data_IF_753665387794
#
_entry.id   IF_753665387794
#
_cell.length_a   1.000
_cell.length_b   1.000
_cell.length_c   1.000
_cell.angle_alpha   90.00
_cell.angle_beta   90.00
_cell.angle_gamma   90.00
#
_symmetry.space_group_name_H-M   'P 1'
#
loop_
_entity.id
_entity.type
_entity.pdbx_description
1 polymer ?
#
# COMPACT_ATOMS: atom_id res chain seq x y z
N UNK A 1 -8.35 -59.10 4.91
CA UNK A 1 -8.24 -57.61 4.26
C UNK A 1 -7.70 -56.76 5.43
N UNK A 2 -6.51 -56.41 4.72
CA UNK A 2 -5.83 -55.51 5.90
C UNK A 2 -3.97 -55.11 5.35
N UNK A 3 -3.30 -55.95 4.49
CA UNK A 3 -1.89 -55.95 4.31
C UNK A 3 -1.70 -54.72 3.06
N UNK A 4 -2.02 -53.85 2.78
CA UNK A 4 -2.23 -52.81 1.79
C UNK A 4 -1.64 -51.60 3.00
N UNK A 5 -2.36 -51.69 3.89
CA UNK A 5 -1.96 -50.05 4.84
C UNK A 5 -0.48 -49.73 5.80
N UNK A 6 0.46 -51.14 5.73
CA UNK A 6 1.64 -51.14 6.08
C UNK A 6 2.70 -50.57 4.89
N UNK A 7 2.21 -51.40 3.52
CA UNK A 7 3.43 -50.74 2.02
C UNK A 7 3.20 -49.18 2.59
N UNK A 8 2.12 -48.65 1.87
CA UNK A 8 1.87 -47.56 1.46
C UNK A 8 2.67 -46.63 3.33
N UNK A 9 2.80 -46.96 4.27
CA UNK A 9 3.61 -46.19 5.56
C UNK A 9 5.21 -46.39 5.37
N UNK A 10 5.87 -47.44 4.66
CA UNK A 10 6.83 -47.72 4.59
C UNK A 10 7.10 -47.14 2.99
N UNK A 11 6.41 -46.75 1.87
CA UNK A 11 6.96 -45.73 0.79
C UNK A 11 7.00 -44.77 1.44
N UNK A 12 6.21 -43.85 2.03
CA UNK A 12 6.13 -42.69 1.96
C UNK A 12 7.34 -42.82 3.23
N UNK A 13 7.31 -43.42 4.17
CA UNK A 13 9.11 -43.27 5.11
C UNK A 13 10.07 -42.72 4.07
N UNK A 14 10.35 -43.96 2.91
CA UNK A 14 11.53 -43.58 2.23
C UNK A 14 10.96 -42.21 1.16
N UNK A 15 10.12 -41.97 0.64
CA UNK A 15 10.03 -41.16 -0.13
C UNK A 15 10.09 -39.27 0.88
N UNK A 16 9.95 -39.65 1.82
CA UNK A 16 10.46 -38.20 3.56
C UNK A 16 12.16 -38.13 3.19
N UNK A 17 12.75 -39.68 3.59
CA UNK A 17 14.14 -40.02 3.84
C UNK A 17 14.45 -38.85 2.55
N UNK A 18 14.08 -39.24 1.58
CA UNK A 18 14.83 -38.94 0.11
C UNK A 18 14.87 -37.12 -0.18
N UNK A 19 13.38 -36.52 0.25
CA UNK A 19 12.83 -35.55 0.25
C UNK A 19 14.01 -34.78 1.34
N UNK A 20 14.05 -35.32 2.12
CA UNK A 20 14.88 -34.38 3.41
C UNK A 20 16.23 -34.32 2.81
N UNK A 21 17.08 -35.67 2.46
CA UNK A 21 18.78 -35.65 1.47
C UNK A 21 18.57 -34.13 0.72
N UNK A 22 17.51 -34.27 -0.26
CA UNK A 22 17.31 -33.48 -1.44
C UNK A 22 17.54 -31.99 -0.69
N UNK A 23 17.00 -31.22 0.27
CA UNK A 23 16.88 -30.61 0.69
C UNK A 23 18.45 -30.29 1.57
N UNK A 24 18.85 -31.06 2.15
CA UNK A 24 20.40 -30.91 3.00
C UNK A 24 21.30 -30.36 1.38
N UNK A 25 20.83 -30.83 0.71
CA UNK A 25 22.00 -30.89 -0.52
C UNK A 25 21.68 -29.05 -1.27
N UNK A 26 20.11 -29.45 -1.54
CA UNK A 26 19.98 -27.99 -1.77
C UNK A 26 20.24 -26.30 -0.76
N UNK A 27 20.42 -26.96 0.33
CA UNK A 27 20.45 -26.04 1.18
C UNK A 27 22.22 -25.65 1.23
N UNK A 28 23.07 -26.80 1.41
CA UNK A 28 24.25 -26.85 1.03
C UNK A 28 24.56 -25.88 -0.29
N UNK A 29 24.58 -26.33 -0.89
CA UNK A 29 24.55 -25.58 -2.52
C UNK A 29 24.31 -23.88 -2.32
N UNK A 30 22.72 -23.70 -1.79
CA UNK A 30 22.63 -22.25 -1.16
C UNK A 30 23.99 -21.25 -0.96
N UNK A 31 23.74 -21.90 0.47
CA UNK A 31 24.99 -21.64 1.06
C UNK A 31 26.29 -21.24 0.69
N UNK A 32 26.76 -22.03 0.01
CA UNK A 32 28.10 -22.24 -1.03
C UNK A 32 27.63 -21.03 -2.20
N UNK A 33 26.84 -21.26 -2.78
CA UNK A 33 26.14 -19.74 -3.49
C UNK A 33 26.42 -18.50 -3.28
N UNK A 34 26.09 -18.54 -2.07
CA UNK A 34 25.64 -17.32 -1.52
C UNK A 34 26.88 -16.64 -1.02
N UNK A 35 27.58 -17.76 -0.07
CA UNK A 35 29.45 -16.88 0.19
C UNK A 35 30.28 -16.86 -0.84
N UNK A 36 29.97 -17.26 -2.34
CA UNK A 36 30.82 -16.93 -3.35
C UNK A 36 29.44 -16.13 -3.50
N UNK A 37 29.08 -15.31 -3.26
CA UNK A 37 28.25 -13.48 -3.72
C UNK A 37 29.21 -12.64 -3.81
N UNK A 38 29.89 -12.21 -5.00
CA UNK A 38 30.64 -11.10 -4.64
C UNK A 38 30.23 -9.69 -3.97
N UNK A 39 30.42 -9.42 -2.87
CA UNK A 39 30.20 -7.94 -2.17
C UNK A 39 29.88 -6.91 -3.33
N UNK A 40 28.73 -6.79 -3.70
CA UNK A 40 28.22 -5.91 -4.47
C UNK A 40 28.81 -4.48 -3.65
N UNK A 41 29.26 -3.56 -4.91
CA UNK A 41 29.72 -2.39 -4.47
C UNK A 41 28.44 -1.50 -4.05
N UNK A 42 28.13 -1.27 -2.79
CA UNK A 42 27.22 0.03 -2.52
C UNK A 42 26.70 1.19 -3.15
N UNK A 43 28.18 1.43 -3.45
CA UNK A 43 28.08 2.85 -4.66
C UNK A 43 27.78 2.54 -5.59
N UNK A 44 27.20 1.36 -6.28
CA UNK A 44 26.65 1.39 -7.13
C UNK A 44 25.23 1.19 -7.50
N UNK A 45 24.76 1.05 -6.19
CA UNK A 45 23.25 0.74 -5.65
C UNK A 45 22.28 1.88 -5.35
N UNK A 46 22.42 2.51 -5.67
CA UNK A 46 21.70 3.87 -5.70
C UNK A 46 22.69 4.93 -4.47
N UNK A 47 22.07 5.92 -4.06
CA UNK A 47 22.31 6.99 -3.47
C UNK A 47 22.94 6.33 -1.79
N UNK A 48 24.14 6.79 -1.80
CA UNK A 48 24.68 6.06 -0.07
C UNK A 48 23.64 6.52 0.90
N UNK A 49 23.16 5.95 1.68
CA UNK A 49 22.67 5.98 3.40
C UNK A 49 22.72 7.53 3.70
N UNK A 50 23.55 8.00 3.56
CA UNK A 50 24.31 9.38 3.70
C UNK A 50 22.90 10.43 3.04
N UNK A 51 22.94 10.27 1.88
CA UNK A 51 21.89 10.69 1.03
C UNK A 51 20.49 10.76 1.34
N UNK A 52 20.37 9.59 2.01
CA UNK A 52 18.53 9.13 2.81
C UNK A 52 18.50 9.75 4.11
N UNK A 53 19.96 10.08 5.03
CA UNK A 53 19.64 10.27 6.17
C UNK A 53 19.99 12.09 6.03
N UNK A 54 21.11 13.07 5.15
CA UNK A 54 20.69 14.00 4.88
C UNK A 54 19.50 14.79 4.08
N UNK A 55 18.88 13.73 3.73
CA UNK A 55 17.47 14.91 2.82
C UNK A 55 16.65 14.00 4.18
N UNK A 56 15.92 13.30 4.38
CA UNK A 56 15.63 12.97 5.98
C UNK A 56 15.60 14.55 6.87
N UNK A 57 16.57 14.77 7.11
CA UNK A 57 17.20 15.93 8.53
C UNK A 57 16.90 17.06 7.67
N UNK A 58 16.82 17.80 6.50
CA UNK A 58 16.75 18.74 5.48
C UNK A 58 15.15 18.81 5.26
N UNK A 59 14.89 17.64 5.33
CA UNK A 59 13.11 17.53 4.82
C UNK A 59 12.12 18.31 6.64
N UNK A 60 13.08 17.40 7.70
CA UNK A 60 12.52 17.63 8.94
C UNK A 60 12.67 19.16 9.40
N UNK A 61 13.99 19.83 8.88
CA UNK A 61 14.32 21.39 9.19
C UNK A 61 14.12 22.25 8.29
N UNK A 62 13.76 21.97 7.05
CA UNK A 62 12.26 22.33 6.41
C UNK A 62 10.81 22.87 6.65
N UNK A 63 10.29 21.57 7.67
CA UNK A 63 9.21 21.54 7.99
C UNK A 63 9.17 22.67 9.48
N UNK A 64 10.30 22.92 10.05
CA UNK A 64 10.25 23.18 11.09
C UNK A 64 10.63 25.03 10.57
N UNK A 65 11.12 24.81 9.75
CA UNK A 65 11.79 26.77 9.36
C UNK A 65 10.52 27.07 8.65
N UNK A 66 10.01 26.84 7.66
CA UNK A 66 8.97 27.09 6.70
C UNK A 66 7.78 26.31 6.42
N UNK A 67 6.94 25.68 7.27
CA UNK A 67 5.83 25.32 8.01
C UNK A 67 4.66 25.20 6.73
N UNK A 68 4.50 26.94 6.90
CA UNK A 68 3.84 27.55 5.23
C UNK A 68 3.96 26.95 4.34
N UNK A 69 5.41 26.76 3.57
CA UNK A 69 5.65 26.42 2.15
C UNK A 69 4.94 24.63 2.33
N UNK A 70 5.11 24.00 3.41
CA UNK A 70 4.68 22.43 3.22
C UNK A 70 3.21 22.32 3.34
N UNK A 71 2.54 23.35 4.14
CA UNK A 71 1.24 23.28 3.97
C UNK A 71 0.27 24.60 2.93
N UNK A 72 0.84 25.02 1.91
CA UNK A 72 0.81 26.10 1.43
C UNK A 72 0.13 25.21 0.28
N UNK A 73 0.39 23.93 0.02
CA UNK A 73 -0.20 22.65 -1.08
C UNK A 73 -1.14 22.02 -0.31
N UNK A 74 -0.92 21.65 0.79
CA UNK A 74 -1.43 20.03 1.81
C UNK A 74 -2.56 20.89 2.33
N UNK A 75 -3.05 22.62 3.20
CA UNK A 75 -3.83 22.67 3.54
C UNK A 75 -5.10 23.09 3.25
N UNK A 76 -5.48 23.36 2.21
CA UNK A 76 -6.58 23.52 0.83
C UNK A 76 -7.09 22.29 1.17
N UNK A 77 -6.44 20.73 0.45
CA UNK A 77 -6.72 19.65 0.77
C UNK A 77 -7.65 19.17 1.59
N UNK A 78 -6.89 19.07 2.92
CA UNK A 78 -7.15 18.54 4.21
C UNK A 78 -7.99 19.49 4.89
N UNK A 79 -8.38 20.37 4.50
CA UNK A 79 -9.44 21.66 4.75
C UNK A 79 -10.92 21.12 3.95
N UNK A 80 -10.81 20.81 2.43
CA UNK A 80 -12.07 20.73 1.68
C UNK A 80 -12.12 18.79 2.22
N UNK A 81 -11.16 17.96 2.96
CA UNK A 81 -11.58 16.33 3.29
C UNK A 81 -12.21 16.75 4.67
N UNK A 82 -11.72 17.05 5.26
CA UNK A 82 -12.28 17.53 6.70
C UNK A 82 -13.79 18.13 6.91
N UNK A 83 -14.14 19.21 5.64
CA UNK A 83 -15.21 19.66 5.77
C UNK A 83 -16.09 18.96 4.91
N UNK A 84 -15.72 17.81 4.23
CA UNK A 84 -16.58 17.09 3.33
C UNK A 84 -16.75 15.78 4.39
N UNK A 85 -15.90 15.28 5.30
CA UNK A 85 -16.21 14.48 5.94
C UNK A 85 -17.62 14.99 6.95
N UNK A 86 -16.93 16.04 7.38
CA UNK A 86 -18.22 16.56 8.66
C UNK A 86 -19.68 16.92 7.83
N UNK A 87 -19.43 17.06 6.74
CA UNK A 87 -20.81 17.26 5.76
C UNK A 87 -21.39 16.17 5.49
N UNK A 88 -21.08 14.86 5.15
CA UNK A 88 -21.22 13.24 5.41
C UNK A 88 -21.63 12.70 6.68
N UNK A 89 -20.85 13.41 7.57
CA UNK A 89 -21.48 12.52 8.85
C UNK A 89 -22.96 13.25 9.37
N UNK A 90 -23.42 14.82 9.06
CA UNK A 90 -24.20 15.47 9.49
C UNK A 90 -25.39 14.89 8.48
N UNK A 91 -25.55 14.77 7.42
CA UNK A 91 -26.36 14.13 6.27
C UNK A 91 -26.42 13.07 7.10
N UNK A 92 -25.51 12.12 7.16
CA UNK A 92 -26.58 10.57 8.16
C UNK A 92 -26.72 10.50 9.03
N UNK A 93 -26.60 11.40 10.18
CA UNK A 93 -27.12 11.86 10.96
C UNK A 93 -28.01 12.20 10.94
N UNK A 94 -28.82 13.30 10.33
CA UNK A 94 -29.65 13.30 9.68
C UNK A 94 -31.07 12.38 9.34
N UNK A 95 -30.57 11.39 9.29
CA UNK A 95 -31.27 10.29 8.69
C UNK A 95 -31.68 10.60 7.18
N UNK A 96 -30.71 11.20 6.31
CA UNK A 96 -30.85 11.46 5.29
C UNK A 96 -30.16 10.42 4.42
N UNK A 97 -30.60 10.06 3.42
CA UNK A 97 -29.88 8.87 2.51
C UNK A 97 -29.59 9.68 1.60
N UNK A 98 -30.37 10.67 1.13
CA UNK A 98 -29.56 11.64 -0.10
C UNK A 98 -28.23 11.90 -0.29
N UNK A 99 -27.60 11.88 -1.16
CA UNK A 99 -26.30 12.45 -1.36
C UNK A 99 -25.67 13.47 -1.18
N UNK A 100 -25.04 14.36 -0.49
CA UNK A 100 -24.63 15.66 -0.33
C UNK A 100 -23.98 16.36 -1.66
N UNK A 101 -24.32 17.63 -1.39
CA UNK A 101 -24.75 18.49 -2.55
C UNK A 101 -22.96 18.04 -3.63
N UNK A 102 -23.30 17.45 -4.57
CA UNK A 102 -21.96 17.37 -5.30
C UNK A 102 -21.34 18.47 -6.14
N UNK A 103 -20.20 19.35 -5.55
CA UNK A 103 -20.05 20.19 -6.70
C UNK A 103 -18.75 19.66 -7.22
N UNK A 104 -18.48 18.55 -7.54
CA UNK A 104 -16.94 17.79 -8.21
C UNK A 104 -17.01 18.13 -9.58
N UNK A 105 -16.50 18.06 -10.53
CA UNK A 105 -16.48 18.35 -11.88
C UNK A 105 -16.53 16.62 -12.53
N UNK A 106 -17.37 17.05 -13.51
CA UNK A 106 -18.09 15.72 -14.32
C UNK A 106 -16.78 14.93 -14.66
N UNK A 107 -16.95 13.65 -14.58
CA UNK A 107 -15.83 12.34 -14.50
C UNK A 107 -16.08 11.48 -15.43
N UNK A 108 -15.67 10.99 -16.38
CA UNK A 108 -16.02 9.64 -16.93
C UNK A 108 -15.72 8.20 -16.20
N UNK A 109 -15.12 8.19 -15.51
CA UNK A 109 -14.66 7.41 -14.73
C UNK A 109 -15.86 6.82 -13.43
N UNK A 110 -16.77 7.97 -13.27
CA UNK A 110 -18.03 8.24 -12.55
C UNK A 110 -19.13 8.23 -13.33
N UNK A 111 -19.70 7.70 -14.02
CA UNK A 111 -20.06 8.07 -15.18
C UNK A 111 -21.85 6.75 -14.83
N UNK A 112 -21.55 6.13 -13.41
CA UNK A 112 -22.61 4.89 -13.69
C UNK A 112 -23.97 5.98 -12.68
N UNK A 113 -24.82 6.04 -12.93
CA UNK A 113 -25.92 6.21 -11.39
C UNK A 113 -25.76 6.19 -10.57
N UNK A 114 -25.23 4.75 -10.25
CA UNK A 114 -25.35 4.85 -8.75
C UNK A 114 -24.19 6.20 -8.35
N UNK A 115 -22.65 6.06 -8.88
CA UNK A 115 -21.97 7.19 -8.36
C UNK A 115 -22.40 9.02 -8.04
N UNK A 116 -23.89 9.02 -8.80
CA UNK A 116 -24.62 10.40 -7.95
C UNK A 116 -25.40 10.40 -7.17
N UNK A 117 -26.40 8.87 -7.36
CA UNK A 117 -27.35 8.97 -6.37
C UNK A 117 -27.51 8.14 -5.22
N UNK A 118 -26.28 6.99 -4.65
CA UNK A 118 -25.75 6.26 -3.74
C UNK A 118 -25.07 7.45 -2.77
N UNK A 119 -25.67 7.82 -1.90
CA UNK A 119 -24.43 8.34 -0.54
C UNK A 119 -23.09 8.03 -0.39
N UNK A 120 -22.48 7.05 -0.16
CA UNK A 120 -21.98 5.85 -0.57
C UNK A 120 -20.55 6.04 -1.49
N UNK A 121 -21.17 5.79 -2.78
CA UNK A 121 -21.13 6.00 -3.61
C UNK A 121 -20.15 7.34 -4.20
N UNK A 122 -20.62 8.27 -3.61
CA UNK A 122 -20.87 9.49 -4.22
C UNK A 122 -19.75 10.49 -3.61
N UNK A 123 -19.96 9.87 -2.00
CA UNK A 123 -18.93 10.49 -0.65
C UNK A 123 -17.34 9.53 -1.38
N UNK A 124 -17.39 8.82 -1.82
CA UNK A 124 -15.93 7.98 -2.51
C UNK A 124 -15.82 8.47 -3.32
N UNK A 125 -16.55 9.01 -4.52
CA UNK A 125 -15.84 10.10 -5.82
C UNK A 125 -15.30 10.81 -5.19
N UNK A 126 -16.02 11.85 -4.87
CA UNK A 126 -15.85 13.09 -4.43
C UNK A 126 -14.39 13.26 -3.76
N UNK A 127 -14.09 11.98 -2.13
CA UNK A 127 -12.95 11.96 -1.78
C UNK A 127 -12.15 12.24 -2.95
N UNK A 128 -12.01 10.93 -3.76
CA UNK A 128 -10.79 10.68 -4.81
C UNK A 128 -10.67 11.47 -5.63
N UNK A 129 -11.72 12.42 -6.46
CA UNK A 129 -11.44 13.59 -7.04
C UNK A 129 -10.97 15.06 -6.00
N UNK A 130 -11.30 14.93 -4.68
CA UNK A 130 -10.39 15.88 -3.88
C UNK A 130 -9.13 15.62 -4.03
N UNK A 131 -8.33 14.30 -3.63
CA UNK A 131 -7.28 13.55 -3.39
C UNK A 131 -6.58 13.84 -5.06
N UNK A 132 -7.35 13.71 -6.08
CA UNK A 132 -6.60 13.31 -7.28
C UNK A 132 -6.49 14.98 -7.54
N UNK A 133 -7.03 16.34 -7.25
CA UNK A 133 -6.45 17.62 -7.27
C UNK A 133 -5.56 17.97 -6.73
N UNK A 134 -5.56 17.43 -5.68
CA UNK A 134 -4.13 17.42 -4.70
C UNK A 134 -2.83 16.79 -5.12
N UNK A 135 -2.85 15.73 -6.10
CA UNK A 135 -1.82 14.96 -6.33
C UNK A 135 -1.31 15.97 -7.70
N UNK A 136 -2.18 16.06 -8.40
CA UNK A 136 -1.78 17.05 -9.58
C UNK A 136 -1.31 18.39 -9.37
N UNK A 137 -1.29 19.10 -7.96
CA UNK A 137 -0.72 20.47 -8.06
C UNK A 137 0.51 20.40 -7.25
#
# INVERSE_FOLDING_TARGET
MTTKETDAGADRLEELHKNLARIEELSERLVAAMSRKKALNSDLQGPGQELYTKAASAYVAELVESPSKVFENQVAYWSKALTHYAEAQKSLMQGSLEPPQDNTPADPRFAGDLWAQHPYFNFIKQQYLISAEAISN
#
